data_IF_976334980662
#
_entry.id   IF_976334980662
#
_cell.length_a   1.000
_cell.length_b   1.000
_cell.length_c   1.000
_cell.angle_alpha   90.00
_cell.angle_beta   90.00
_cell.angle_gamma   90.00
#
_symmetry.space_group_name_H-M   'P 1'
#
loop_
_entity.id
_entity.type
_entity.pdbx_description
1 polymer ?
#
# COMPACT_ATOMS: atom_id res chain seq x y z
N UNK A 1 -7.14 5.58 11.83
CA UNK A 1 -5.32 5.88 11.46
C UNK A 1 -4.66 4.81 11.22
N UNK A 2 -4.33 3.54 10.91
CA UNK A 2 -3.24 2.86 11.15
C UNK A 2 -1.85 3.52 11.22
N UNK A 3 -1.62 3.44 12.85
CA UNK A 3 -0.22 4.13 12.98
C UNK A 3 1.01 2.90 12.88
N UNK A 4 2.22 3.23 12.18
CA UNK A 4 3.24 2.58 12.35
C UNK A 4 3.68 2.52 13.66
N UNK A 5 3.38 1.25 13.77
CA UNK A 5 4.14 1.11 15.40
C UNK A 5 5.39 0.14 15.24
N UNK A 6 6.63 0.29 15.97
CA UNK A 6 8.07 -0.71 16.01
C UNK A 6 8.92 -0.24 14.82
N UNK A 7 10.38 -0.52 15.00
CA UNK A 7 11.24 -0.65 14.65
C UNK A 7 11.21 -1.41 12.85
N UNK A 8 10.11 -2.55 13.26
CA UNK A 8 9.96 -2.94 11.86
C UNK A 8 8.90 -2.99 10.67
N UNK A 9 8.70 -1.39 10.35
CA UNK A 9 8.10 -1.29 9.49
C UNK A 9 6.24 -1.88 9.62
N UNK A 10 5.38 -2.85 10.35
CA UNK A 10 4.61 -3.60 10.59
C UNK A 10 3.59 -2.27 10.55
N UNK A 11 2.35 -3.20 9.65
CA UNK A 11 0.78 -2.10 10.33
C UNK A 11 0.62 -3.05 11.20
N UNK A 12 -0.15 -1.98 12.16
CA UNK A 12 -0.97 -2.52 13.27
C UNK A 12 -2.38 -1.92 13.03
N UNK A 13 -3.53 -2.44 12.84
CA UNK A 13 -4.96 -2.03 13.05
C UNK A 13 -5.54 -1.69 13.85
N UNK A 14 -6.10 -0.31 14.03
CA UNK A 14 -6.65 0.19 15.35
C UNK A 14 -7.90 -0.44 15.24
N UNK A 15 -8.83 -0.67 16.54
CA UNK A 15 -9.82 -1.31 17.01
C UNK A 15 -10.73 -0.97 15.73
N UNK A 16 -10.93 0.20 15.44
CA UNK A 16 -12.27 0.44 14.30
C UNK A 16 -11.33 0.16 12.85
N UNK A 17 -10.45 -0.03 12.58
CA UNK A 17 -10.31 -0.88 11.64
C UNK A 17 -10.53 -1.83 11.05
N UNK A 18 -10.61 -2.94 12.50
CA UNK A 18 -10.66 -4.64 13.18
C UNK A 18 -12.25 -4.32 12.83
N UNK A 19 -13.26 -3.29 13.00
CA UNK A 19 -14.46 -3.61 13.19
C UNK A 19 -14.85 -3.53 12.01
N UNK A 20 -14.30 -2.89 10.74
CA UNK A 20 -14.64 -2.45 9.67
C UNK A 20 -14.26 -3.58 8.90
N UNK A 21 -12.81 -4.25 9.28
CA UNK A 21 -12.47 -5.43 8.18
C UNK A 21 -13.50 -6.66 8.78
N UNK A 22 -13.23 -7.04 10.10
CA UNK A 22 -14.43 -7.80 10.26
C UNK A 22 -15.59 -8.11 10.04
N UNK A 23 -16.67 -6.74 9.48
CA UNK A 23 -17.89 -6.61 8.65
C UNK A 23 -17.85 -6.88 7.27
N UNK A 24 -16.66 -6.16 6.65
CA UNK A 24 -16.34 -6.53 5.63
C UNK A 24 -16.78 -8.15 5.17
N UNK A 25 -15.64 -8.83 6.15
CA UNK A 25 -15.38 -10.45 5.98
C UNK A 25 -16.94 -10.98 6.15
N UNK A 26 -17.74 -10.47 7.13
CA UNK A 26 -19.41 -10.77 6.85
C UNK A 26 -19.56 -10.71 6.13
N UNK A 27 -19.85 -9.74 5.22
CA UNK A 27 -20.51 -9.85 4.03
C UNK A 27 -19.96 -10.29 3.06
N UNK A 28 -19.04 -10.63 2.82
CA UNK A 28 -17.91 -11.61 1.72
C UNK A 28 -18.28 -12.45 2.01
N UNK A 29 -18.87 -13.60 2.95
CA UNK A 29 -19.28 -14.66 3.49
C UNK A 29 -20.37 -15.00 3.15
N UNK A 30 -21.20 -14.02 3.63
CA UNK A 30 -22.81 -13.70 3.88
C UNK A 30 -23.63 -12.80 2.87
N UNK A 31 -23.10 -12.73 1.66
CA UNK A 31 -23.93 -11.37 0.92
C UNK A 31 -25.16 -11.46 1.17
N UNK A 32 -25.47 -9.89 2.05
CA UNK A 32 -26.90 -9.32 2.31
C UNK A 32 -26.19 -8.05 1.45
N UNK A 33 -27.33 -7.27 1.01
CA UNK A 33 -27.22 -5.55 0.84
C UNK A 33 -26.51 -4.65 2.07
N UNK A 34 -25.58 -4.44 1.30
CA UNK A 34 -24.74 -3.60 1.74
C UNK A 34 -24.94 -1.59 1.94
N UNK A 35 -25.06 -1.20 3.20
CA UNK A 35 -25.45 0.47 3.37
C UNK A 35 -24.23 1.00 2.45
N UNK A 36 -24.71 2.37 1.79
CA UNK A 36 -23.85 3.01 1.31
C UNK A 36 -22.30 3.53 2.03
N UNK A 37 -23.21 3.90 3.71
CA UNK A 37 -22.15 3.98 4.52
C UNK A 37 -20.79 3.00 4.87
N UNK A 38 -21.78 2.03 4.99
CA UNK A 38 -20.26 0.09 4.96
C UNK A 38 -19.64 0.13 3.68
N UNK A 39 -20.32 0.16 2.55
CA UNK A 39 -19.20 0.41 1.27
C UNK A 39 -17.85 1.64 1.73
N UNK A 40 -18.43 2.98 1.74
CA UNK A 40 -17.11 3.91 2.06
C UNK A 40 -15.87 3.65 3.12
N UNK A 41 -16.87 3.46 4.37
CA UNK A 41 -15.78 2.89 4.97
C UNK A 41 -14.92 1.45 4.47
N UNK A 42 -15.17 0.81 3.83
CA UNK A 42 -14.77 -0.14 3.07
C UNK A 42 -13.21 0.19 2.02
N UNK A 43 -13.55 1.14 1.21
CA UNK A 43 -12.91 1.95 0.21
C UNK A 43 -11.83 2.58 1.16
N UNK A 44 -12.80 3.50 1.97
CA UNK A 44 -11.52 4.24 2.92
C UNK A 44 -10.71 2.92 3.74
N UNK A 45 -10.82 2.46 4.29
CA UNK A 45 -10.07 1.01 4.80
C UNK A 45 -9.10 0.47 3.81
N UNK A 46 -9.38 0.49 2.93
CA UNK A 46 -8.65 -0.35 1.08
C UNK A 46 -7.14 0.88 1.34
N UNK A 47 -7.68 2.27 0.76
CA UNK A 47 -7.03 3.30 0.63
C UNK A 47 -5.71 3.53 1.95
N UNK A 48 -6.16 3.20 2.81
CA UNK A 48 -5.52 3.47 4.28
C UNK A 48 -4.27 2.11 4.43
N UNK A 49 -4.60 1.05 4.07
CA UNK A 49 -3.75 0.08 3.78
C UNK A 49 -2.51 -0.02 2.69
N UNK A 50 -3.61 0.26 1.26
CA UNK A 50 -2.85 0.66 0.15
C UNK A 50 -1.36 1.82 0.11
N UNK A 51 -1.90 2.93 0.94
CA UNK A 51 -1.36 4.16 1.43
C UNK A 51 -0.07 3.26 2.56
N UNK A 52 -0.31 2.22 3.07
CA UNK A 52 0.51 1.94 3.96
C UNK A 52 1.36 0.87 3.72
N UNK A 53 0.82 0.49 2.56
CA UNK A 53 1.64 -0.46 1.71
C UNK A 53 3.00 0.12 1.00
N UNK A 54 2.77 1.12 0.59
CA UNK A 54 3.36 2.43 -0.42
C UNK A 54 4.24 2.36 0.52
N UNK A 55 4.12 3.11 1.44
CA UNK A 55 5.09 3.96 2.42
C UNK A 55 5.93 2.84 3.05
N UNK A 56 5.44 1.38 3.69
CA UNK A 56 6.24 0.11 3.53
C UNK A 56 7.42 -0.26 2.23
N UNK A 57 6.75 0.07 1.24
CA UNK A 57 7.72 0.07 -0.49
C UNK A 57 8.77 0.69 -0.16
N UNK A 58 8.10 2.06 0.19
CA UNK A 58 8.90 3.19 0.40
C UNK A 58 10.22 3.02 1.41
N UNK A 59 10.05 2.57 2.37
CA UNK A 59 11.36 2.58 3.60
C UNK A 59 11.96 1.33 3.08
N UNK A 60 11.12 0.45 2.69
CA UNK A 60 12.35 -1.19 1.82
C UNK A 60 13.27 -0.25 0.66
N UNK A 61 12.74 -0.02 0.48
CA UNK A 61 13.92 0.69 -1.14
C UNK A 61 15.01 1.54 -0.50
N UNK A 62 14.96 2.40 0.53
CA UNK A 62 15.52 3.54 1.28
C UNK A 62 16.35 2.50 1.93
N UNK A 63 15.88 1.33 2.89
CA UNK A 63 17.04 0.70 3.26
C UNK A 63 17.77 -0.35 2.46
N UNK A 64 17.31 -0.68 1.37
CA UNK A 64 18.02 -1.44 0.14
C UNK A 64 19.14 -0.60 -0.55
N UNK A 65 19.00 0.72 -1.02
CA UNK A 65 19.91 1.48 -1.22
C UNK A 65 21.06 1.96 -0.19
N UNK A 66 20.78 2.01 1.18
CA UNK A 66 21.48 2.07 2.03
C UNK A 66 22.34 0.91 2.54
N UNK A 67 21.87 -0.38 2.05
CA UNK A 67 22.66 -2.21 2.41
C UNK A 67 23.68 -1.77 0.93
N UNK A 68 23.32 -1.20 0.01
CA UNK A 68 24.03 -1.34 -0.96
C UNK A 68 25.67 -0.19 -1.09
N UNK A 69 24.90 1.12 -0.37
CA UNK A 69 25.96 1.37 0.16
C UNK A 69 27.18 1.68 0.78
N UNK A 70 26.69 0.80 1.96
CA UNK A 70 27.61 -0.29 2.70
C UNK A 70 28.36 -1.18 2.30
N UNK A 71 27.64 -1.49 1.45
CA UNK A 71 28.29 -3.03 1.07
C UNK A 71 29.54 -2.57 0.13
N UNK A 72 29.38 -1.30 -0.66
CA UNK A 72 30.23 -0.76 -1.60
C UNK A 72 31.52 -0.07 -0.50
N UNK A 73 31.30 0.26 0.36
CA UNK A 73 32.24 0.29 1.47
C UNK A 73 32.58 -0.11 2.02
N UNK A 74 32.92 -1.67 1.93
CA UNK A 74 33.55 -2.76 2.48
C UNK A 74 35.38 -2.85 1.96
N UNK A 75 36.08 -3.01 3.05
CA UNK A 75 35.80 -3.67 4.34
C UNK A 75 35.44 -2.62 5.45
N UNK A 76 35.53 -1.03 5.06
CA UNK A 76 35.29 -0.23 6.38
C UNK A 76 34.52 -0.07 6.87
N UNK A 77 33.22 -0.27 5.90
CA UNK A 77 32.04 -0.40 6.43
C UNK A 77 31.44 -1.95 7.42
N UNK A 78 32.26 -2.80 7.50
CA UNK A 78 31.83 -3.93 8.16
C UNK A 78 30.77 -4.01 9.19
N UNK A 79 30.98 -3.68 9.79
CA UNK A 79 29.98 -3.55 10.98
C UNK A 79 28.29 -2.75 10.65
N UNK A 80 28.52 -1.62 10.46
CA UNK A 80 27.02 -1.13 9.69
C UNK A 80 26.83 -1.90 8.75
N UNK A 81 27.42 -2.69 7.38
CA UNK A 81 27.00 -3.53 7.00
C UNK A 81 26.32 -4.70 7.63
N UNK A 82 26.96 -5.19 8.30
CA UNK A 82 26.51 -6.60 9.62
C UNK A 82 25.31 -6.14 9.83
N UNK A 83 24.96 -4.85 10.92
CA UNK A 83 23.86 -4.70 11.65
C UNK A 83 22.60 -4.12 10.70
N UNK A 84 22.68 -3.45 9.78
CA UNK A 84 21.74 -3.17 8.66
C UNK A 84 21.23 -4.44 7.93
N UNK A 85 22.29 -5.54 7.20
CA UNK A 85 21.87 -6.79 7.00
C UNK A 85 20.68 -7.50 7.63
N UNK A 86 21.45 -7.58 9.11
CA UNK A 86 20.45 -8.33 10.17
C UNK A 86 19.04 -7.67 10.20
N UNK A 87 19.34 -6.35 10.46
CA UNK A 87 17.70 -5.66 10.66
C UNK A 87 16.89 -6.33 9.35
N UNK A 88 17.60 -6.51 7.95
CA UNK A 88 16.76 -6.14 6.79
C UNK A 88 16.60 -7.56 6.83
N UNK A 89 16.94 -8.47 7.18
CA UNK A 89 16.66 -9.97 7.29
C UNK A 89 15.31 -10.35 8.29
N UNK A 90 15.37 -9.54 9.34
CA UNK A 90 14.37 -9.25 10.64
C UNK A 90 13.29 -9.18 9.92
N UNK A 91 13.45 -7.91 8.97
CA UNK A 91 12.66 -7.48 7.97
C UNK A 91 11.94 -8.31 6.85
N UNK A 92 12.62 -9.83 6.39
CA UNK A 92 11.90 -9.94 5.57
C UNK A 92 12.87 -10.22 4.45
N UNK A 93 13.69 -9.35 4.13
CA UNK A 93 14.62 -9.44 3.16
C UNK A 93 15.46 -10.38 2.72
N UNK A 94 15.40 -10.89 1.32
CA UNK A 94 15.96 -12.29 0.84
C UNK A 94 17.37 -11.75 0.59
N UNK A 95 18.55 -12.34 0.95
CA UNK A 95 19.99 -11.79 0.57
C UNK A 95 19.71 -12.71 -0.92
N UNK A 96 20.53 -11.38 -1.65
CA UNK A 96 20.94 -11.97 -2.74
C UNK A 96 22.75 -12.26 -3.05
N UNK A 97 22.60 -12.33 -4.41
CA UNK A 97 24.10 -13.20 -4.48
C UNK A 97 25.60 -12.16 -3.83
N UNK A 98 25.31 -11.08 -3.68
CA UNK A 98 26.08 -9.96 -3.79
C UNK A 98 26.67 -10.17 -2.47
N UNK A 99 25.63 -10.20 -1.53
CA UNK A 99 25.43 -10.36 -0.15
C UNK A 99 26.12 -11.78 0.13
N UNK A 100 25.80 -12.60 -0.31
CA UNK A 100 26.95 -13.88 0.21
C UNK A 100 28.27 -13.76 -0.37
N UNK A 101 28.45 -12.64 -1.30
CA UNK A 101 29.77 -12.46 -1.74
C UNK A 101 30.74 -11.86 -0.73
N UNK A 102 29.83 -10.67 -0.21
CA UNK A 102 30.55 -9.67 0.95
C UNK A 102 30.52 -10.58 2.64
N UNK A 103 29.35 -11.71 2.71
CA UNK A 103 29.54 -12.08 4.02
C UNK A 103 30.07 -13.24 3.59
N UNK A 104 31.50 -13.64 2.46
CA UNK A 104 32.09 -14.89 2.29
C UNK A 104 32.92 -14.25 2.54
N UNK A 105 33.56 -12.74 1.59
CA UNK A 105 34.80 -12.12 2.08
C UNK A 105 35.09 -11.84 3.44
N UNK A 106 34.45 -11.63 4.35
CA UNK A 106 34.07 -11.38 5.46
C UNK A 106 34.29 -12.53 6.64
N UNK A 107 34.39 -13.52 6.07
CA UNK A 107 34.38 -15.34 6.64
C UNK A 107 35.25 -14.61 8.10
N UNK A 108 36.14 -14.39 8.46
CA UNK A 108 37.07 -13.96 9.60
C UNK A 108 36.31 -13.48 10.95
N UNK A 109 35.34 -12.96 10.23
CA UNK A 109 34.56 -11.76 11.55
C UNK A 109 33.26 -13.06 11.64
N UNK A 110 33.43 -13.52 13.21
CA UNK A 110 32.77 -14.76 13.45
C UNK A 110 30.84 -14.10 13.10
N UNK A 111 30.23 -12.87 13.67
CA UNK A 111 29.13 -12.42 13.18
C UNK A 111 28.52 -12.13 11.74
N UNK A 112 30.42 -12.27 10.47
CA UNK A 112 29.66 -12.63 9.64
C UNK A 112 29.53 -14.18 8.75
N UNK A 113 30.12 -14.93 9.29
CA UNK A 113 29.90 -16.43 9.23
C UNK A 113 28.36 -16.91 9.84
N UNK A 114 28.29 -15.85 10.89
CA UNK A 114 26.89 -16.46 11.48
C UNK A 114 25.90 -15.94 10.72
N UNK A 115 26.09 -14.55 10.01
CA UNK A 115 24.68 -14.45 9.23
C UNK A 115 24.97 -14.85 7.94
N UNK A 116 25.99 -15.80 7.46
CA UNK A 116 26.37 -16.35 6.32
C UNK A 116 25.49 -17.54 6.51
N UNK A 117 25.63 -18.28 7.29
CA UNK A 117 24.80 -19.31 7.89
C UNK A 117 23.30 -19.38 7.70
N UNK A 118 22.77 -18.59 7.76
CA UNK A 118 21.11 -17.83 7.88
C UNK A 118 20.90 -17.63 6.52
N UNK A 119 22.29 -16.80 5.88
CA UNK A 119 21.36 -16.33 4.22
C UNK A 119 21.41 -17.57 3.44
N UNK A 120 22.16 -18.29 3.62
CA UNK A 120 22.23 -19.50 2.78
C UNK A 120 21.18 -20.60 3.25
N UNK A 121 20.71 -20.92 4.48
CA UNK A 121 19.08 -21.16 4.70
C UNK A 121 18.20 -20.64 4.06
N UNK A 122 18.03 -19.73 3.88
CA UNK A 122 17.28 -18.32 3.75
C UNK A 122 16.93 -18.46 1.94
N UNK A 123 18.18 -18.43 1.46
CA UNK A 123 18.48 -18.47 -0.15
C UNK A 123 17.72 -20.17 -0.61
N UNK A 124 18.90 -21.12 0.16
CA UNK A 124 18.23 -22.25 -0.23
C UNK A 124 16.54 -22.79 -0.32
N UNK A 125 15.87 -22.07 0.97
CA UNK A 125 14.31 -22.21 1.11
C UNK A 125 13.67 -21.54 -0.28
N UNK A 126 14.06 -20.24 0.12
CA UNK A 126 13.91 -19.33 -1.82
C UNK A 126 13.98 -20.10 -2.95
N UNK A 127 14.96 -20.99 -3.12
CA UNK A 127 15.05 -21.65 -4.68
C UNK A 127 14.50 -22.89 -4.38
N UNK A 128 14.33 -23.65 -3.35
CA UNK A 128 13.08 -24.89 -3.19
C UNK A 128 11.78 -23.99 -3.27
N UNK A 129 10.92 -23.15 -2.82
CA UNK A 129 9.57 -22.91 -3.09
C UNK A 129 9.60 -22.15 -4.35
N UNK A 130 10.70 -21.58 -5.43
CA UNK A 130 10.64 -21.44 -6.52
C UNK A 130 10.31 -22.61 -7.50
N UNK A 131 11.20 -23.84 -7.01
CA UNK A 131 11.27 -24.91 -7.91
C UNK A 131 10.08 -25.93 -7.18
N UNK A 132 9.56 -25.36 -6.55
CA UNK A 132 8.57 -26.62 -5.93
C UNK A 132 6.93 -25.61 -6.60
N UNK A 133 7.21 -24.15 -6.46
CA UNK A 133 6.43 -23.21 -7.60
C UNK A 133 6.58 -23.20 -8.55
N UNK A 134 7.08 -24.08 -9.41
CA UNK A 134 7.45 -23.75 -11.13
C UNK A 134 7.65 -25.04 -11.71
N UNK A 135 7.03 -26.00 -11.09
CA UNK A 135 5.98 -27.02 -11.57
C UNK A 135 4.95 -26.88 -12.99
N UNK A 136 5.22 -26.28 -14.27
CA UNK A 136 5.12 -25.73 -15.12
C UNK A 136 3.51 -24.82 -15.35
N UNK A 137 3.73 -23.47 -15.06
CA UNK A 137 2.63 -23.01 -15.88
C UNK A 137 3.92 -21.34 -16.60
N UNK A 138 3.91 -21.81 -17.48
CA UNK A 138 4.95 -20.62 -18.02
C UNK A 138 4.04 -19.53 -18.56
N UNK A 139 4.01 -18.17 -18.71
CA UNK A 139 4.14 -17.46 -18.90
C UNK A 139 2.58 -16.83 -19.06
N UNK A 140 1.76 -15.83 -17.81
CA UNK A 140 1.57 -14.57 -18.17
C UNK A 140 1.33 -14.33 -16.91
N UNK A 141 0.75 -12.42 -17.24
CA UNK A 141 0.94 -11.82 -16.05
C UNK A 141 0.31 -12.54 -14.68
N UNK A 142 0.37 -12.75 -13.96
CA UNK A 142 -0.39 -13.30 -12.78
C UNK A 142 -0.85 -12.21 -11.77
N UNK A 143 -2.13 -11.93 -12.62
CA UNK A 143 -2.90 -11.25 -11.74
C UNK A 143 -3.09 -12.05 -10.68
N UNK A 144 -3.28 -11.93 -9.74
CA UNK A 144 -3.56 -13.22 -8.90
C UNK A 144 -5.33 -12.76 -8.94
N UNK A 145 -6.40 -13.38 -9.72
CA UNK A 145 -7.48 -13.39 -9.13
C UNK A 145 -7.87 -13.99 -8.05
N UNK A 146 -9.23 -13.70 -7.40
CA UNK A 146 -9.15 -14.14 -6.00
C UNK A 146 -10.47 -15.28 -6.57
N UNK A 147 -9.96 -16.52 -6.60
CA UNK A 147 -10.59 -17.49 -6.54
C UNK A 147 -11.56 -17.69 -5.97
N UNK A 148 -12.72 -17.00 -5.89
CA UNK A 148 -13.51 -17.44 -5.31
C UNK A 148 -14.42 -18.36 -5.36
N UNK A 149 -15.03 -18.92 -4.04
CA UNK A 149 -15.17 -20.64 -4.12
C UNK A 149 -17.03 -20.33 -4.73
N UNK A 150 -16.79 -21.24 -5.77
CA UNK A 150 -18.47 -21.41 -6.59
C UNK A 150 -19.50 -22.16 -5.35
N UNK A 151 -19.85 -20.81 -4.52
CA UNK A 151 -21.27 -20.87 -3.67
C UNK A 151 -22.34 -20.54 -4.81
N UNK A 152 -22.65 -21.16 -6.29
CA UNK A 152 -23.96 -21.06 -6.94
C UNK A 152 -25.13 -21.93 -6.68
N UNK A 153 -25.70 -21.37 -5.77
CA UNK A 153 -27.45 -22.10 -5.86
C UNK A 153 -27.57 -21.83 -6.51
N UNK A 154 -27.85 -22.54 -7.84
CA UNK A 154 -28.59 -21.83 -9.83
C UNK A 154 -29.96 -21.64 -8.92
N UNK A 155 -30.02 -20.28 -9.07
CA UNK A 155 -31.70 -19.94 -9.33
C UNK A 155 -32.21 -21.14 -10.57
N UNK A 156 -32.69 -21.92 -10.48
CA UNK A 156 -33.85 -22.52 -11.60
C UNK A 156 -34.46 -21.07 -11.78
N UNK A 157 -35.01 -20.50 -12.80
CA UNK A 157 -36.16 -19.44 -13.04
C UNK A 157 -37.24 -20.21 -13.65
N UNK A 158 -38.22 -19.65 -12.61
CA UNK A 158 -39.72 -20.24 -12.96
C UNK A 158 -40.30 -20.00 -14.13
N UNK A 159 -40.58 -20.76 -15.12
CA UNK A 159 -41.42 -20.30 -16.02
C UNK A 159 -43.28 -19.71 -15.64
N UNK A 160 -43.08 -18.47 -15.85
CA UNK A 160 -44.25 -17.60 -15.70
C UNK A 160 -44.58 -16.79 -17.36
N UNK A 161 -45.38 -17.36 -18.08
CA UNK A 161 -46.27 -16.06 -18.79
C UNK A 161 -46.74 -15.15 -18.92
N UNK A 162 -47.28 -15.16 -20.12
CA UNK A 162 -48.64 -14.23 -20.04
C UNK A 162 -48.21 -13.47 -21.73
N UNK A 163 -49.20 -13.76 -22.42
CA UNK A 163 -49.70 -13.67 -23.77
C UNK A 163 -49.86 -12.39 -24.66
N UNK A 164 -50.14 -11.93 -25.86
CA UNK A 164 -51.09 -11.36 -26.45
C UNK A 164 -50.65 -9.76 -26.31
N UNK A 165 -50.83 -9.02 -27.24
CA UNK A 165 -51.47 -7.94 -28.50
C UNK A 165 -51.84 -6.97 -28.02
N UNK A 166 -51.38 -5.69 -28.78
CA UNK A 166 -51.98 -4.45 -28.98
C UNK A 166 -51.27 -3.09 -28.88
N UNK A 167 -50.74 -3.12 -29.99
CA UNK A 167 -50.51 -1.61 -30.84
C UNK A 167 -52.00 -0.84 -30.77
N UNK A 168 -52.06 0.29 -30.26
CA UNK A 168 -51.79 1.41 -31.44
C UNK A 168 -50.84 2.86 -31.57
N UNK A 169 -50.61 3.45 -32.26
CA UNK A 169 -49.63 4.71 -32.74
C UNK A 169 -50.26 5.92 -32.12
N UNK A 170 -49.63 6.73 -31.58
CA UNK A 170 -49.76 8.36 -32.34
C UNK A 170 -48.08 8.72 -31.41
N UNK A 171 -47.17 9.53 -32.32
CA UNK A 171 -46.83 10.49 -32.75
C UNK A 171 -45.57 11.56 -31.40
N UNK A 172 -45.80 13.13 -31.83
CA UNK A 172 -44.13 12.76 -32.39
C UNK A 172 -43.07 13.62 -31.17
N UNK A 173 -41.83 13.87 -31.66
CA UNK A 173 -41.12 14.59 -30.32
C UNK A 173 -41.01 15.76 -30.25
N UNK A 174 -40.75 16.42 -29.63
CA UNK A 174 -40.46 18.02 -29.46
C UNK A 174 -38.74 18.45 -29.53
N UNK A 175 -38.75 19.23 -30.11
CA UNK A 175 -37.50 20.11 -30.97
C UNK A 175 -36.69 20.29 -29.50
N UNK A 176 -34.79 19.75 -29.77
CA UNK A 176 -33.68 20.45 -28.98
C UNK A 176 -33.98 22.12 -28.46
N UNK A 177 -33.28 21.85 -27.12
CA UNK A 177 -33.28 23.54 -26.73
C UNK A 177 -31.85 23.64 -27.09
N UNK A 178 -31.54 25.41 -27.17
CA UNK A 178 -30.41 25.77 -27.41
C UNK A 178 -29.56 25.93 -26.54
N UNK A 179 -27.98 25.56 -26.64
CA UNK A 179 -27.36 25.32 -25.56
C UNK A 179 -27.38 26.88 -24.58
N UNK A 180 -26.91 26.92 -23.42
CA UNK A 180 -26.96 27.91 -22.67
C UNK A 180 -25.48 28.33 -22.67
N UNK A 181 -25.41 29.98 -22.31
CA UNK A 181 -24.37 30.87 -22.54
C UNK A 181 -23.20 30.46 -21.35
N UNK A 182 -21.91 30.63 -21.74
CA UNK A 182 -20.64 30.41 -20.82
C UNK A 182 -20.71 31.27 -19.45
N UNK A 183 -20.26 30.79 -18.56
CA UNK A 183 -20.12 31.26 -17.00
C UNK A 183 -18.67 32.31 -17.56
N UNK A 184 -19.15 33.37 -16.98
CA UNK A 184 -17.56 33.98 -16.72
C UNK A 184 -17.03 33.79 -15.64
N UNK A 185 -15.34 33.64 -16.79
CA UNK A 185 -14.13 33.36 -15.63
C UNK A 185 -13.77 34.04 -14.34
N UNK A 186 -13.63 34.20 -13.54
CA UNK A 186 -13.20 34.58 -12.29
C UNK A 186 -11.87 35.72 -13.23
N UNK A 187 -11.80 36.79 -12.44
CA UNK A 187 -10.34 37.58 -12.87
C UNK A 187 -9.34 37.38 -11.92
N UNK A 188 -8.39 37.43 -12.01
CA UNK A 188 -6.95 37.30 -11.43
C UNK A 188 -6.97 37.48 -10.15
N UNK A 189 -7.28 38.87 -9.71
CA UNK A 189 -7.77 39.88 -8.37
C UNK A 189 -8.66 39.30 -7.68
N UNK A 190 -9.05 38.07 -7.98
CA UNK A 190 -10.03 37.35 -6.52
C UNK A 190 -9.03 36.04 -6.19
N UNK A 191 -8.05 35.68 -6.93
CA UNK A 191 -7.50 34.47 -6.68
C UNK A 191 -5.67 34.54 -5.89
N UNK A 192 -5.52 36.33 -5.72
CA UNK A 192 -4.59 36.46 -5.21
C UNK A 192 -4.18 37.72 -4.15
N UNK A 193 -5.06 37.58 -3.17
CA UNK A 193 -5.34 38.65 -2.01
C UNK A 193 -4.12 39.07 -1.53
N UNK A 194 -3.63 40.25 -1.42
CA UNK A 194 -2.16 40.81 -1.41
C UNK A 194 -1.49 40.37 -0.07
N UNK A 195 -0.71 39.99 0.30
CA UNK A 195 0.08 39.46 1.36
C UNK A 195 0.48 40.90 2.71
N UNK A 196 -0.40 41.07 3.50
CA UNK A 196 -0.10 41.38 4.44
C UNK A 196 1.53 41.47 4.92
N UNK A 197 2.46 42.69 5.26
CA UNK A 197 3.78 42.31 5.83
C UNK A 197 3.48 42.19 7.32
N UNK A 198 4.40 40.96 7.63
CA UNK A 198 4.34 40.66 8.93
C UNK A 198 5.06 42.25 10.11
N UNK A 199 4.67 42.66 10.79
CA UNK A 199 5.00 43.47 11.65
C UNK A 199 6.16 42.97 12.61
N UNK A 200 7.27 44.23 12.94
CA UNK A 200 8.67 43.63 13.23
C UNK A 200 8.12 43.11 15.06
N UNK A 201 8.82 42.20 15.52
CA UNK A 201 8.69 41.63 17.06
C UNK A 201 9.66 42.46 17.87
N UNK A 202 8.55 42.78 19.02
CA UNK A 202 9.21 43.89 20.35
C UNK A 202 10.17 43.36 21.15
N UNK A 203 11.00 44.53 21.36
CA UNK A 203 12.58 44.25 21.98
C UNK A 203 12.22 43.13 23.06
N UNK A 204 13.25 42.73 23.95
CA UNK A 204 13.28 41.95 25.05
C UNK A 204 13.20 42.87 26.10
N UNK A 205 12.71 43.23 27.04
CA UNK A 205 13.13 43.72 28.48
C UNK A 205 14.40 43.21 29.14
N UNK A 206 15.14 44.66 29.30
CA UNK A 206 16.29 44.19 30.48
C UNK A 206 15.92 44.35 31.92
N UNK A 207 16.96 43.17 32.34
CA UNK A 207 16.76 42.50 33.45
C UNK A 207 18.16 43.05 33.84
N UNK A 208 17.82 44.05 34.67
CA UNK A 208 18.52 45.15 36.08
C UNK A 208 19.61 44.18 36.91
N UNK A 209 20.54 43.76 36.88
CA UNK A 209 21.22 43.43 37.88
C UNK A 209 21.38 44.42 39.33
N UNK A 210 21.41 43.39 40.16
CA UNK A 210 21.15 43.68 41.65
C UNK A 210 22.37 43.10 42.37
N UNK A 211 23.01 43.56 42.63
CA UNK A 211 24.35 43.25 43.87
C UNK A 211 24.57 42.31 45.14
#
# INVERSE_FOLDING_TARGET
MPTPYGNRGGMAFGAEELRVLRRALAIALHPSPVSAEDIQDCLRLAESVDAAADEGARIRAFLLADLARYRAALPGATTGYLELLDEALAAGYQPGADDLAALRALRANPSAAILLERCRTLAERDVRARLEGWAPARAEKRVVQPRVPASRTRLLALPGGLAATGKPASAPRPPANPPAPPRPMPTPAEVFPPKRRPAPPAAPPQELAVG
#
